data_IF_808408307372
#
_entry.id   IF_808408307372
#
_cell.length_a   1.000
_cell.length_b   1.000
_cell.length_c   1.000
_cell.angle_alpha   90.00
_cell.angle_beta   90.00
_cell.angle_gamma   90.00
#
_symmetry.space_group_name_H-M   'P 1'
#
loop_
_entity.id
_entity.type
_entity.pdbx_description
1 polymer ?
#
# COMPACT_ATOMS: atom_id res chain seq x y z
N UNK A 1 5.32 19.78 -25.71
CA UNK A 1 5.79 19.72 -25.09
C UNK A 1 5.75 19.65 -23.71
N UNK A 2 6.24 18.43 -22.87
CA UNK A 2 6.11 18.27 -21.74
C UNK A 2 6.19 19.19 -20.83
N UNK A 3 5.60 20.03 -19.40
CA UNK A 3 5.74 21.07 -18.78
C UNK A 3 7.01 21.10 -17.45
N UNK A 4 8.04 21.94 -17.31
CA UNK A 4 8.72 21.21 -16.11
C UNK A 4 8.24 20.92 -15.06
N UNK A 5 7.02 21.22 -15.13
CA UNK A 5 6.25 21.41 -13.76
C UNK A 5 5.89 19.65 -13.59
N UNK A 6 5.56 18.88 -14.97
CA UNK A 6 5.70 17.38 -14.68
C UNK A 6 6.70 16.77 -14.40
N UNK A 7 7.61 17.03 -15.03
CA UNK A 7 9.22 16.60 -14.58
C UNK A 7 9.39 16.78 -12.89
N UNK A 8 9.07 17.58 -12.77
CA UNK A 8 9.58 18.07 -11.03
C UNK A 8 8.61 17.37 -10.09
N UNK A 9 7.08 16.95 -10.76
CA UNK A 9 6.03 16.30 -9.99
C UNK A 9 6.54 14.94 -9.87
N UNK A 10 6.68 14.27 -11.01
CA UNK A 10 7.50 12.89 -11.37
C UNK A 10 8.92 12.88 -10.51
N UNK A 11 9.54 13.75 -10.47
CA UNK A 11 10.76 13.82 -9.25
C UNK A 11 10.47 13.43 -8.12
N UNK A 12 9.90 14.32 -8.04
CA UNK A 12 9.27 14.26 -6.13
C UNK A 12 8.31 12.92 -5.46
N UNK A 13 7.76 12.17 -6.59
CA UNK A 13 6.72 11.01 -6.35
C UNK A 13 7.79 9.94 -6.19
N UNK A 14 9.06 10.21 -7.23
CA UNK A 14 10.27 9.14 -6.93
C UNK A 14 11.12 9.37 -5.72
N UNK A 15 11.64 10.78 -5.56
CA UNK A 15 11.92 10.55 -4.36
C UNK A 15 11.13 10.16 -2.99
N UNK A 16 10.14 10.35 -3.04
CA UNK A 16 8.93 10.13 -1.65
C UNK A 16 8.87 8.54 -1.89
N UNK A 17 9.04 7.81 -2.79
CA UNK A 17 8.80 6.36 -3.20
C UNK A 17 10.52 6.22 -2.47
N UNK A 18 11.41 6.23 -2.43
CA UNK A 18 12.08 5.72 -1.50
C UNK A 18 11.78 5.58 -0.10
N UNK A 19 11.57 6.58 -0.01
CA UNK A 19 10.84 6.93 1.50
C UNK A 19 9.68 5.99 2.23
N UNK A 20 8.98 5.95 1.57
CA UNK A 20 8.43 4.63 1.83
C UNK A 20 9.32 2.78 1.40
N UNK A 21 9.51 2.98 0.81
CA UNK A 21 11.45 1.85 0.98
C UNK A 21 11.86 1.69 1.60
N UNK A 22 12.63 2.50 2.16
CA UNK A 22 13.30 3.00 3.19
C UNK A 22 12.57 1.92 5.33
N UNK A 23 11.49 2.82 5.10
CA UNK A 23 10.33 2.46 5.96
C UNK A 23 9.72 1.27 5.64
N UNK A 24 9.39 0.56 4.60
CA UNK A 24 9.15 -0.90 4.45
C UNK A 24 9.82 -1.60 5.02
N UNK A 25 11.31 -1.57 4.49
CA UNK A 25 12.49 -2.31 4.59
C UNK A 25 12.65 -2.47 6.33
N UNK A 26 12.59 -1.16 6.85
CA UNK A 26 12.45 -1.20 8.91
C UNK A 26 11.83 -2.03 9.12
N UNK A 27 10.56 -2.06 8.63
CA UNK A 27 9.05 -2.88 9.48
C UNK A 27 9.50 -4.46 9.05
N UNK A 28 10.18 -4.63 7.57
CA UNK A 28 10.29 -6.13 7.18
C UNK A 28 11.15 -6.53 8.43
N UNK A 29 12.37 -5.43 8.55
CA UNK A 29 13.25 -6.04 9.71
C UNK A 29 12.93 -6.68 11.13
N UNK A 30 11.55 -5.45 11.40
CA UNK A 30 10.84 -6.34 12.80
C UNK A 30 10.14 -7.22 12.45
N UNK A 31 9.18 -7.28 11.68
CA UNK A 31 8.33 -7.84 11.01
C UNK A 31 8.44 -8.85 9.83
N UNK A 32 9.26 -10.13 10.56
CA UNK A 32 9.92 -11.17 8.78
C UNK A 32 8.69 -11.90 8.40
N UNK A 33 7.05 -11.70 8.48
CA UNK A 33 5.97 -11.94 7.53
C UNK A 33 6.24 -11.78 6.31
N UNK A 34 5.47 -12.71 5.87
CA UNK A 34 5.86 -13.02 4.31
C UNK A 34 4.66 -11.71 3.61
N UNK A 35 3.56 -11.59 4.39
CA UNK A 35 2.81 -10.28 3.40
C UNK A 35 3.75 -8.99 3.74
N UNK A 36 5.02 -9.01 4.40
CA UNK A 36 6.33 -7.51 4.22
C UNK A 36 7.06 -8.28 3.34
N UNK A 37 7.56 -9.78 3.21
CA UNK A 37 8.08 -9.60 2.02
C UNK A 37 7.42 -9.16 0.83
N UNK A 38 6.49 -9.46 0.54
CA UNK A 38 5.49 -9.18 -0.52
C UNK A 38 5.48 -7.73 -0.92
N UNK A 39 4.94 -7.15 -0.10
CA UNK A 39 4.97 -5.81 0.09
C UNK A 39 6.25 -4.93 -0.33
N UNK A 40 7.20 -5.46 0.35
CA UNK A 40 8.81 -4.73 0.17
C UNK A 40 8.96 -5.28 -1.42
N UNK A 41 9.22 -6.52 -1.99
CA UNK A 41 9.22 -6.65 -2.95
C UNK A 41 8.36 -6.17 -4.05
N UNK A 42 6.93 -5.59 -3.65
CA UNK A 42 6.12 -4.96 -4.41
C UNK A 42 6.69 -3.46 -4.75
N UNK A 43 7.04 -2.64 -3.49
CA UNK A 43 7.27 -1.50 -3.74
C UNK A 43 8.67 -1.56 -4.11
N UNK A 44 9.56 -2.09 -4.44
CA UNK A 44 10.67 -2.79 -5.34
C UNK A 44 10.19 -2.33 -6.99
N UNK A 45 9.46 -3.26 -7.13
CA UNK A 45 9.11 -3.40 -8.67
C UNK A 45 8.23 -1.92 -9.22
N UNK A 46 7.65 -1.34 -8.28
CA UNK A 46 6.86 -0.20 -8.66
C UNK A 46 7.91 0.85 -8.84
N UNK A 47 9.28 0.94 -8.13
CA UNK A 47 10.31 1.66 -7.83
C UNK A 47 11.22 1.39 -9.49
N UNK A 48 11.09 0.23 -10.01
CA UNK A 48 12.12 0.00 -11.09
C UNK A 48 11.39 0.22 -12.50
N UNK A 49 10.01 0.23 -12.00
CA UNK A 49 8.84 0.70 -13.32
C UNK A 49 8.83 2.31 -13.20
N UNK A 50 8.59 2.55 -12.59
CA UNK A 50 8.93 4.48 -12.85
C UNK A 50 10.19 5.02 -12.73
N UNK A 51 11.14 4.58 -12.43
CA UNK A 51 12.28 4.59 -12.96
C UNK A 51 12.66 4.39 -14.50
N UNK A 52 11.85 3.31 -15.14
CA UNK A 52 11.75 3.34 -16.47
C UNK A 52 11.06 3.80 -17.31
N UNK A 53 9.73 4.74 -16.56
CA UNK A 53 9.13 5.36 -16.98
C UNK A 53 9.90 6.51 -17.21
N UNK A 54 10.02 7.06 -16.18
CA UNK A 54 10.91 8.77 -16.11
C UNK A 54 12.56 8.35 -17.26
N UNK A 55 13.01 7.17 -17.05
CA UNK A 55 14.19 7.25 -18.10
C UNK A 55 13.54 7.28 -19.60
N UNK A 56 12.33 6.90 -19.66
CA UNK A 56 11.93 6.97 -21.47
C UNK A 56 11.58 8.21 -21.37
N UNK A 57 11.34 9.23 -20.40
CA UNK A 57 10.56 10.68 -20.42
C UNK A 57 12.05 11.07 -20.82
N UNK A 58 13.05 11.25 -19.93
CA UNK A 58 14.46 11.97 -20.47
C UNK A 58 15.34 11.51 -21.63
N UNK A 59 14.91 10.34 -21.96
CA UNK A 59 15.23 9.71 -23.76
C UNK A 59 14.88 10.37 -24.26
N UNK A 60 13.60 10.54 -24.24
CA UNK A 60 12.78 11.48 -25.80
C UNK A 60 12.77 13.19 -25.48
N UNK A 61 13.06 13.69 -24.90
CA UNK A 61 13.27 14.99 -24.27
C UNK A 61 14.37 15.37 -24.39
N UNK A 62 15.79 14.91 -24.10
CA UNK A 62 17.07 15.16 -24.20
C UNK A 62 17.96 14.70 -25.51
N UNK A 63 17.50 13.92 -25.82
CA UNK A 63 18.04 12.77 -26.98
C UNK A 63 17.23 13.34 -28.64
N UNK A 64 18.25 14.58 -29.28
CA UNK A 64 17.51 14.85 -30.54
C UNK A 64 16.89 13.56 -31.42
N UNK A 65 17.53 12.55 -31.38
CA UNK A 65 17.48 11.43 -31.86
C UNK A 65 17.33 9.90 -31.65
N UNK A 66 16.18 9.74 -30.37
CA UNK A 66 16.23 8.65 -29.59
C UNK A 66 16.15 7.47 -31.00
N UNK A 67 17.36 6.03 -30.52
CA UNK A 67 17.21 5.05 -31.46
C UNK A 67 16.10 4.03 -31.04
N UNK A 68 15.23 3.87 -32.09
CA UNK A 68 13.89 2.80 -31.97
C UNK A 68 14.11 1.76 -31.03
N UNK A 69 15.28 0.97 -31.14
CA UNK A 69 15.66 0.22 -30.20
C UNK A 69 15.96 0.04 -29.09
N UNK A 70 16.56 1.25 -28.22
CA UNK A 70 16.37 1.75 -27.23
C UNK A 70 15.02 1.99 -26.54
N UNK A 71 13.79 2.21 -27.00
CA UNK A 71 12.65 2.72 -27.00
C UNK A 71 12.06 1.13 -26.91
N UNK A 72 11.74 0.56 -27.39
CA UNK A 72 11.75 -1.11 -27.63
C UNK A 72 12.33 -1.89 -26.24
N UNK A 73 13.51 -1.72 -25.74
CA UNK A 73 14.15 -2.46 -24.91
C UNK A 73 13.53 -1.58 -23.29
N UNK A 74 13.38 -0.64 -23.25
CA UNK A 74 12.63 0.13 -21.98
C UNK A 74 11.20 -0.54 -21.84
N UNK A 75 10.39 -0.50 -23.18
CA UNK A 75 9.49 -1.04 -22.91
C UNK A 75 9.09 -2.40 -22.76
N UNK A 76 10.16 -3.18 -23.26
CA UNK A 76 10.46 -4.66 -22.69
C UNK A 76 10.22 -4.79 -21.77
N UNK A 77 11.61 -4.29 -21.35
CA UNK A 77 11.74 -4.60 -19.59
C UNK A 77 10.46 -4.20 -18.30
N UNK A 78 10.04 -2.26 -19.09
CA UNK A 78 8.51 -2.49 -18.12
C UNK A 78 6.94 -3.22 -18.62
N UNK A 79 7.00 -4.01 -19.64
CA UNK A 79 6.13 -5.13 -19.56
C UNK A 79 6.77 -6.41 -18.54
N UNK A 80 7.91 -6.78 -18.79
CA UNK A 80 8.20 -7.82 -18.04
C UNK A 80 8.52 -7.21 -16.30
N UNK A 81 8.90 -6.08 -15.85
CA UNK A 81 8.32 -5.85 -14.74
C UNK A 81 6.80 -5.90 -14.04
N UNK A 82 5.52 -5.18 -15.28
CA UNK A 82 4.54 -5.10 -15.27
C UNK A 82 3.95 -6.62 -14.68
N UNK A 83 4.57 -7.63 -15.68
CA UNK A 83 4.24 -8.89 -15.15
C UNK A 83 4.14 -9.53 -14.01
N UNK A 84 5.38 -9.42 -13.34
CA UNK A 84 5.73 -9.79 -11.86
C UNK A 84 4.92 -8.97 -10.88
N UNK A 85 4.73 -7.05 -11.45
CA UNK A 85 3.59 -6.85 -10.23
C UNK A 85 2.63 -7.34 -11.12
N UNK A 86 1.76 -7.84 -11.66
CA UNK A 86 0.47 -8.69 -11.56
C UNK A 86 0.61 -9.96 -10.98
N UNK A 87 2.06 -10.61 -10.70
CA UNK A 87 1.90 -11.34 -9.60
C UNK A 87 1.74 -11.14 -8.38
N UNK A 88 2.54 -10.10 -7.82
CA UNK A 88 2.99 -9.62 -6.42
C UNK A 88 1.47 -9.04 -5.80
N UNK A 89 1.08 -8.07 -6.86
CA UNK A 89 -0.10 -7.09 -6.11
C UNK A 89 -1.48 -8.00 -5.70
N UNK A 90 -1.76 -9.21 -6.32
CA UNK A 90 -2.58 -10.12 -5.66
C UNK A 90 -2.44 -10.81 -4.52
N UNK A 91 -1.07 -11.20 -4.80
CA UNK A 91 -0.24 -12.27 -3.63
C UNK A 91 -0.50 -11.44 -2.52
N UNK A 92 -0.09 -10.35 -2.69
CA UNK A 92 -0.24 -8.80 -1.11
C UNK A 92 -1.38 -9.23 -0.77
N UNK A 93 -2.42 -8.76 -1.35
CA UNK A 93 -3.92 -8.71 -1.06
C UNK A 93 -4.20 -10.21 -0.30
N UNK A 94 -4.20 -10.72 -1.16
CA UNK A 94 -4.34 -12.06 -0.39
C UNK A 94 -3.81 -12.13 1.05
N UNK A 95 -2.37 -12.49 1.22
CA UNK A 95 -1.92 -12.25 2.67
C UNK A 95 -2.33 -11.51 3.25
N UNK A 96 -3.12 -10.20 3.17
CA UNK A 96 -3.88 -9.42 4.08
C UNK A 96 -5.63 -10.06 4.44
N UNK A 97 -5.68 -11.19 3.21
CA UNK A 97 -7.27 -11.12 3.67
C UNK A 97 -7.40 -12.65 4.19
N UNK A 98 -6.34 -13.51 4.07
CA UNK A 98 -6.16 -14.57 4.25
C UNK A 98 -5.20 -15.15 5.41
N UNK A 99 -5.67 -16.08 6.26
CA UNK A 99 -4.80 -16.14 8.34
C UNK A 99 -3.66 -17.25 7.42
N UNK A 100 -4.01 -17.61 6.08
CA UNK A 100 -2.79 -18.38 5.67
C UNK A 100 -2.77 -18.51 4.11
N UNK A 101 -1.38 -19.22 3.42
CA UNK A 101 -1.57 -18.90 2.04
C UNK A 101 -1.17 -20.44 1.63
N UNK A 102 -2.09 -21.24 0.98
CA UNK A 102 -1.87 -22.46 1.07
C UNK A 102 -1.02 -23.16 -0.39
N UNK A 103 -0.44 -23.87 -0.86
CA UNK A 103 0.11 -24.30 -2.00
C UNK A 103 -0.74 -23.71 -3.77
N UNK A 104 -2.18 -24.47 -2.92
CA UNK A 104 -3.19 -24.17 -4.13
C UNK A 104 -2.91 -22.82 -4.59
N UNK A 105 -3.46 -21.98 -3.45
CA UNK A 105 -3.42 -20.86 -3.70
C UNK A 105 -2.69 -20.19 -4.80
N UNK A 106 -1.29 -20.33 -3.98
CA UNK A 106 0.40 -20.24 -4.85
C UNK A 106 -0.18 -20.33 -6.76
N UNK A 107 -0.87 -21.43 -6.47
CA UNK A 107 -0.79 -21.83 -8.13
C UNK A 107 -1.57 -21.46 -9.15
N UNK A 108 -2.74 -20.59 -8.27
CA UNK A 108 -4.09 -20.44 -8.64
C UNK A 108 -3.35 -18.79 -8.98
N UNK A 109 -2.37 -18.26 -8.39
CA UNK A 109 -1.73 -16.81 -8.42
C UNK A 109 -1.11 -16.56 -9.87
N UNK A 110 -0.12 -17.79 -9.81
CA UNK A 110 0.44 -17.85 -10.80
C UNK A 110 -0.15 -17.95 -12.69
N UNK A 111 -1.70 -18.51 -12.32
CA UNK A 111 -2.20 -17.95 -13.67
C UNK A 111 -2.73 -16.84 -14.10
N UNK A 112 -2.46 -15.90 -13.08
CA UNK A 112 -2.79 -14.55 -13.32
C UNK A 112 -1.82 -14.05 -14.48
N UNK A 113 -0.51 -14.20 -13.93
CA UNK A 113 0.84 -13.65 -14.65
C UNK A 113 1.25 -14.39 -15.77
N UNK A 114 0.41 -15.73 -16.36
CA UNK A 114 0.44 -16.65 -17.66
C UNK A 114 -0.65 -15.95 -18.57
N UNK A 115 -1.80 -15.77 -18.01
CA UNK A 115 -3.04 -14.96 -18.83
C UNK A 115 -2.52 -13.60 -18.96
N UNK A 116 -1.99 -12.66 -18.48
CA UNK A 116 -1.57 -11.31 -18.40
C UNK A 116 -0.27 -11.63 -19.82
N UNK A 117 0.83 -12.25 -20.21
CA UNK A 117 1.58 -12.44 -20.70
C UNK A 117 0.38 -13.13 -22.05
N UNK A 118 -0.05 -14.11 -22.27
CA UNK A 118 -0.90 -14.55 -23.48
C UNK A 118 -1.61 -13.56 -23.81
N UNK A 119 -2.17 -12.47 -23.01
CA UNK A 119 -2.73 -11.56 -23.76
C UNK A 119 -1.95 -10.24 -24.11
N UNK A 120 -0.84 -10.00 -22.98
CA UNK A 120 -0.14 -9.40 -24.36
C UNK A 120 0.39 -9.67 -25.14
N UNK A 121 1.01 -11.33 -25.57
CA UNK A 121 1.32 -11.47 -26.62
C UNK A 121 0.58 -11.53 -28.27
N UNK A 122 -0.98 -11.78 -27.37
CA UNK A 122 -2.21 -11.45 -28.86
C UNK A 122 -2.57 -10.09 -28.70
N UNK A 123 -2.20 -9.14 -28.19
CA UNK A 123 -2.09 -7.85 -28.65
C UNK A 123 -1.44 -7.17 -29.19
N UNK A 124 0.22 -7.55 -28.50
CA UNK A 124 1.07 -6.82 -29.29
C UNK A 124 1.03 -7.03 -30.92
N UNK A 125 0.86 -8.56 -31.28
CA UNK A 125 0.25 -8.92 -32.34
C UNK A 125 -0.46 -8.58 -33.54
N UNK A 126 -1.59 -7.21 -33.12
CA UNK A 126 -2.49 -6.87 -33.49
C UNK A 126 -2.34 -5.56 -34.13
N UNK A 127 -1.26 -5.02 -33.58
CA UNK A 127 -0.64 -3.49 -33.40
C UNK A 127 -1.71 -2.69 -33.04
N UNK A 128 -2.82 -2.93 -31.90
CA UNK A 128 -3.85 -1.92 -31.66
C UNK A 128 -3.60 -1.18 -29.82
N UNK A 129 -3.39 -0.49 -30.28
CA UNK A 129 -3.39 0.50 -28.90
C UNK A 129 -4.44 0.13 -27.93
N UNK A 130 -5.41 -0.11 -28.39
CA UNK A 130 -6.65 -0.56 -27.55
C UNK A 130 -6.33 -2.09 -26.82
N UNK A 131 -6.13 -2.95 -27.23
CA UNK A 131 -5.32 -4.33 -26.04
C UNK A 131 -4.42 -3.41 -24.75
N UNK A 132 -4.08 -2.85 -25.14
CA UNK A 132 -2.76 -2.48 -23.63
C UNK A 132 -3.58 -1.68 -23.02
N UNK A 133 -4.50 -0.90 -23.40
CA UNK A 133 -5.42 0.23 -22.56
C UNK A 133 -6.46 -0.30 -21.77
N UNK A 134 -6.70 -1.87 -22.52
CA UNK A 134 -7.88 -2.90 -21.76
C UNK A 134 -7.43 -3.44 -20.75
N UNK A 135 -6.43 -3.95 -21.24
CA UNK A 135 -5.30 -4.59 -19.87
C UNK A 135 -4.73 -3.93 -18.92
N UNK A 136 -4.52 -2.71 -19.23
CA UNK A 136 -4.39 -1.66 -18.05
C UNK A 136 -5.26 -1.23 -17.20
N UNK A 137 -6.44 -1.32 -17.77
CA UNK A 137 -7.99 -1.10 -17.29
C UNK A 137 -8.50 -2.12 -16.24
N UNK A 138 -8.64 -3.20 -17.10
CA UNK A 138 -8.85 -4.43 -16.51
C UNK A 138 -7.58 -4.76 -14.67
N UNK A 139 -6.58 -4.89 -15.02
CA UNK A 139 -5.39 -4.98 -14.17
C UNK A 139 -5.79 -4.08 -13.02
N UNK A 140 -5.46 -2.80 -13.46
CA UNK A 140 -5.28 -1.80 -12.44
C UNK A 140 -7.13 -1.71 -11.42
N UNK A 141 -7.78 -1.98 -12.35
CA UNK A 141 -9.41 -2.07 -11.72
C UNK A 141 -9.21 -3.83 -11.14
N UNK A 142 -8.84 -4.46 -11.36
CA UNK A 142 -9.02 -5.78 -10.52
C UNK A 142 -8.51 -5.84 -8.46
N UNK A 143 -6.97 -5.04 -9.68
CA UNK A 143 -6.31 -4.57 -7.56
C UNK A 143 -6.87 -3.74 -6.95
N UNK A 144 -7.53 -2.42 -7.53
CA UNK A 144 -8.17 -1.44 -7.16
C UNK A 144 -9.20 -2.06 -6.33
N UNK A 145 -10.47 -2.85 -6.85
CA UNK A 145 -11.51 -3.85 -5.93
C UNK A 145 -10.94 -4.71 -5.00
N UNK A 146 -10.13 -5.56 -5.39
CA UNK A 146 -9.76 -6.42 -4.70
C UNK A 146 -9.01 -5.81 -3.22
N UNK A 147 -8.21 -4.58 -3.16
CA UNK A 147 -7.93 -3.72 -2.45
C UNK A 147 -9.16 -3.42 -1.30
N UNK A 148 -10.48 -2.90 -2.01
CA UNK A 148 -11.51 -2.31 -1.71
C UNK A 148 -11.70 -3.78 -0.55
N UNK A 149 -12.15 -5.06 -1.27
CA UNK A 149 -12.86 -6.28 -0.51
C UNK A 149 -11.97 -6.69 0.30
N UNK A 150 -10.20 -6.51 0.42
CA UNK A 150 -9.89 -6.90 1.46
C UNK A 150 -10.10 -6.25 2.54
N UNK A 151 -10.82 -4.94 2.62
CA UNK A 151 -10.84 -3.85 4.08
C UNK A 151 -12.35 -5.21 4.67
N UNK A 152 -12.71 -5.49 3.82
CA UNK A 152 -13.83 -6.84 5.09
C UNK A 152 -13.09 -7.97 5.35
N UNK A 153 -11.76 -8.50 4.89
CA UNK A 153 -11.88 -9.17 5.91
C UNK A 153 -11.34 -9.13 7.65
N UNK A 154 -11.77 -10.01 8.25
CA UNK A 154 -11.30 -10.41 10.03
C UNK A 154 -10.07 -10.69 10.01
N UNK A 155 -9.15 -10.46 9.33
CA UNK A 155 -7.77 -10.97 9.39
C UNK A 155 -6.78 -9.89 9.21
N UNK A 156 -7.39 -8.36 8.51
CA UNK A 156 -6.91 -7.38 8.30
C UNK A 156 -6.71 -6.43 9.63
N UNK A 157 -4.90 -6.29 9.63
CA UNK A 157 -4.85 -5.65 10.56
C UNK A 157 -5.01 -4.09 10.28
N UNK A 158 -5.60 -2.90 11.32
CA UNK A 158 -6.48 -2.11 11.12
C UNK A 158 -5.31 -1.33 10.81
N UNK A 159 -3.97 -1.12 11.00
CA UNK A 159 -2.95 -0.07 10.10
C UNK A 159 -3.02 -0.14 8.76
N UNK A 160 -3.49 -1.47 8.07
CA UNK A 160 -3.54 -1.55 6.34
C UNK A 160 -4.67 -0.75 6.26
N UNK A 161 -5.93 -0.23 6.85
CA UNK A 161 -7.34 -0.03 6.41
C UNK A 161 -6.94 1.36 5.74
N UNK A 162 -6.20 2.44 5.77
CA UNK A 162 -5.96 3.67 5.00
C UNK A 162 -5.61 3.71 3.75
N UNK A 163 -4.45 2.73 4.12
CA UNK A 163 -3.42 2.18 2.57
C UNK A 163 -4.37 1.24 1.58
N UNK A 164 -5.38 0.35 2.19
CA UNK A 164 -6.44 -0.42 1.01
C UNK A 164 -7.61 0.39 0.37
N UNK A 165 -7.65 1.36 1.32
CA UNK A 165 -8.75 2.32 0.99
C UNK A 165 -8.33 3.68 -0.18
N UNK A 166 -7.14 4.31 0.02
CA UNK A 166 -6.68 5.10 -0.77
C UNK A 166 -6.08 4.36 -1.98
N UNK A 167 -5.34 3.19 -1.68
CA UNK A 167 -4.85 2.19 -2.58
C UNK A 167 -5.84 1.68 -3.54
N UNK A 168 -7.03 1.34 -3.08
CA UNK A 168 -8.17 0.76 -3.91
C UNK A 168 -9.07 1.74 -4.39
N UNK A 169 -9.18 2.80 -4.12
CA UNK A 169 -9.85 4.52 -5.26
C UNK A 169 -8.39 4.10 -6.36
N UNK A 170 -7.43 4.77 -5.52
CA UNK A 170 -6.47 4.97 -6.34
C UNK A 170 -5.75 4.14 -8.16
N UNK A 171 -6.03 2.98 -7.88
CA UNK A 171 -6.25 2.17 -8.63
C UNK A 171 -7.17 1.99 -9.45
N UNK A 172 -8.28 2.21 -9.13
CA UNK A 172 -9.81 2.49 -9.74
C UNK A 172 -9.34 3.52 -11.34
N UNK A 173 -9.07 5.01 -10.49
CA UNK A 173 -8.99 5.79 -11.23
C UNK A 173 -8.20 5.62 -12.02
N UNK A 174 -6.57 5.03 -11.76
CA UNK A 174 -5.50 5.30 -12.58
C UNK A 174 -6.20 4.07 -14.23
N UNK A 175 -7.03 2.77 -13.52
CA UNK A 175 -7.40 2.16 -14.50
C UNK A 175 -8.23 2.40 -15.47
N UNK A 176 -9.40 3.16 -14.91
CA UNK A 176 -10.44 3.78 -15.32
C UNK A 176 -9.72 5.33 -16.58
N UNK A 177 -8.40 5.86 -16.23
CA UNK A 177 -7.62 6.78 -17.04
C UNK A 177 -7.25 6.39 -18.66
N UNK A 178 -7.27 4.94 -18.79
CA UNK A 178 -6.79 4.18 -19.73
C UNK A 178 -7.58 4.22 -21.26
N UNK A 179 -8.94 3.90 -20.63
CA UNK A 179 -10.13 3.69 -21.65
C UNK A 179 -10.61 4.87 -21.78
N UNK A 180 -10.57 6.08 -21.20
CA UNK A 180 -11.01 7.57 -21.32
C UNK A 180 -10.22 8.45 -21.94
N UNK A 181 -8.58 8.00 -21.86
CA UNK A 181 -7.52 8.52 -22.50
C UNK A 181 -7.77 8.19 -23.93
N UNK A 182 -8.19 6.87 -24.33
CA UNK A 182 -8.64 6.43 -25.93
C UNK A 182 -9.94 7.70 -26.43
N UNK A 183 -10.98 8.06 -25.91
CA UNK A 183 -11.77 8.85 -26.10
C UNK A 183 -11.87 10.14 -25.98
N UNK A 184 -10.64 10.35 -25.39
CA UNK A 184 -10.74 11.81 -24.82
C UNK A 184 -9.30 12.36 -25.08
N UNK A 185 -8.67 12.63 -26.11
CA UNK A 185 -6.90 13.37 -26.65
C UNK A 185 -6.40 14.02 -25.60
N UNK A 186 -6.88 14.70 -24.59
CA UNK A 186 -5.95 15.45 -23.53
C UNK A 186 -5.62 14.88 -22.55
N UNK A 187 -6.79 13.64 -22.62
CA UNK A 187 -6.18 12.73 -21.23
C UNK A 187 -5.42 11.62 -21.82
N UNK A 188 -5.11 11.43 -23.31
CA UNK A 188 -4.58 10.62 -23.67
C UNK A 188 -2.86 11.15 -24.13
N UNK A 189 -2.67 12.18 -23.85
CA UNK A 189 -1.51 13.09 -24.14
C UNK A 189 -0.50 12.57 -22.90
N UNK A 190 0.55 12.39 -23.48
CA UNK A 190 2.08 11.91 -23.15
C UNK A 190 2.13 12.98 -21.39
N UNK A 191 1.95 13.81 -21.71
CA UNK A 191 1.89 15.00 -20.64
C UNK A 191 1.25 14.38 -19.26
N UNK A 192 -0.39 14.65 -20.02
CA UNK A 192 -1.33 13.53 -18.65
C UNK A 192 -1.25 12.80 -18.13
N UNK A 193 -0.62 11.54 -18.55
CA UNK A 193 -0.22 9.55 -18.48
C UNK A 193 0.81 10.30 -17.68
N UNK A 194 2.18 10.87 -17.91
CA UNK A 194 2.97 11.27 -16.85
C UNK A 194 2.92 12.08 -15.73
N UNK A 195 1.62 12.91 -15.76
CA UNK A 195 1.01 13.85 -14.59
C UNK A 195 -0.09 13.10 -13.57
N UNK A 196 -0.99 11.77 -14.14
CA UNK A 196 -1.39 11.00 -13.62
C UNK A 196 -0.68 9.93 -12.75
N UNK A 197 0.47 9.12 -13.49
CA UNK A 197 1.53 8.68 -12.77
C UNK A 197 2.34 8.75 -11.72
N UNK A 198 2.83 10.33 -12.07
CA UNK A 198 3.27 10.92 -10.98
C UNK A 198 2.41 11.43 -9.85
N UNK A 199 1.28 11.91 -9.87
CA UNK A 199 0.42 12.06 -9.05
C UNK A 199 -0.10 10.93 -8.18
N UNK A 200 -0.43 9.70 -8.68
CA UNK A 200 -0.73 8.44 -8.18
C UNK A 200 0.43 8.10 -7.34
N UNK A 201 1.63 7.93 -7.86
CA UNK A 201 2.98 7.53 -7.15
C UNK A 201 3.28 8.30 -5.27
N UNK A 202 2.77 9.45 -5.83
CA UNK A 202 2.99 10.68 -4.48
C UNK A 202 1.65 9.80 -3.43
N UNK A 203 1.11 10.47 -3.89
CA UNK A 203 -0.17 10.07 -2.94
C UNK A 203 0.00 8.89 -2.25
N UNK A 204 0.04 7.50 -3.24
CA UNK A 204 0.57 6.58 -2.47
C UNK A 204 1.47 6.54 -1.74
N UNK A 205 2.76 6.82 -2.11
CA UNK A 205 4.13 7.70 -1.23
C UNK A 205 4.08 8.16 0.31
N UNK A 206 3.05 9.32 0.55
CA UNK A 206 2.33 10.17 1.53
C UNK A 206 1.55 9.16 2.60
N UNK A 207 0.58 8.33 2.08
CA UNK A 207 0.02 7.84 2.51
C UNK A 207 0.55 6.48 3.19
N UNK A 208 1.85 5.84 2.36
CA UNK A 208 2.72 4.76 3.33
C UNK A 208 3.08 5.36 4.07
N UNK A 209 3.82 6.66 3.74
CA UNK A 209 4.88 7.12 5.24
C UNK A 209 3.67 7.51 5.87
N UNK A 210 2.78 8.09 5.54
CA UNK A 210 1.99 8.36 7.42
C UNK A 210 1.86 7.22 7.82
N UNK A 211 0.81 6.05 7.24
CA UNK A 211 1.27 4.73 8.01
C UNK A 211 1.98 4.01 8.84
N UNK A 212 3.63 4.56 8.19
CA UNK A 212 4.66 3.91 8.36
C UNK A 212 5.37 4.94 9.85
N UNK A 213 5.12 6.45 9.52
CA UNK A 213 5.14 7.39 11.06
C UNK A 213 4.31 6.96 12.10
N UNK A 214 2.63 6.30 11.69
CA UNK A 214 2.43 5.80 12.80
C UNK A 214 2.45 4.60 13.28
N UNK A 215 3.39 3.40 12.39
CA UNK A 215 3.73 2.71 12.88
C UNK A 215 4.97 2.58 13.64
N UNK A 216 5.82 3.24 13.22
CA UNK A 216 7.30 3.77 14.01
C UNK A 216 7.26 4.72 15.28
N UNK A 217 5.79 5.72 14.65
CA UNK A 217 6.11 7.11 16.62
C UNK A 217 6.18 6.02 17.40
N UNK A 218 6.72 6.56 18.30
CA UNK A 218 7.35 6.02 19.66
C UNK A 218 5.61 6.04 20.37
N UNK A 219 5.46 5.07 21.03
CA UNK A 219 4.34 5.17 21.94
C UNK A 219 4.59 6.76 22.75
N UNK A 220 2.87 7.11 22.37
CA UNK A 220 3.03 8.53 22.94
C UNK A 220 2.93 8.56 24.45
N UNK A 221 4.03 8.61 25.14
CA UNK A 221 3.48 9.22 26.30
C UNK A 221 2.47 9.75 26.74
N UNK A 222 1.10 9.71 26.00
CA UNK A 222 -0.13 9.94 26.57
C UNK A 222 -0.48 9.35 28.28
N UNK A 223 0.40 10.65 28.90
CA UNK A 223 0.21 10.14 30.30
C UNK A 223 -1.42 9.61 30.72
N UNK A 224 -1.96 8.59 30.97
CA UNK A 224 -2.98 8.10 31.48
C UNK A 224 -3.74 8.66 32.69
N UNK A 225 -4.29 9.97 32.03
CA UNK A 225 -4.56 10.84 33.47
C UNK A 225 -4.91 10.08 34.47
N UNK A 226 -3.76 10.69 35.67
CA UNK A 226 -4.30 10.27 37.03
C UNK A 226 -5.57 10.26 37.67
N UNK A 227 -6.59 10.81 37.39
CA UNK A 227 -7.88 11.11 37.78
C UNK A 227 -8.51 9.49 37.14
N UNK A 228 -8.32 9.21 36.08
CA UNK A 228 -8.73 8.05 35.18
C UNK A 228 -8.28 6.95 36.15
N UNK A 229 -7.02 6.92 36.39
CA UNK A 229 -5.96 5.64 36.69
C UNK A 229 -6.83 5.27 38.39
N UNK A 230 -6.84 6.10 38.93
CA UNK A 230 -7.83 6.16 40.64
C UNK A 230 -9.18 6.08 40.25
N UNK A 231 -9.96 6.68 39.17
CA UNK A 231 -11.29 6.25 39.22
C UNK A 231 -12.15 5.02 38.75
N UNK A 232 -10.68 3.96 38.18
CA UNK A 232 -11.12 2.66 37.88
C UNK A 232 -10.31 1.47 38.55
N UNK A 233 -9.30 1.94 39.26
CA UNK A 233 -8.71 1.24 40.43
C UNK A 233 -7.27 0.70 38.97
N UNK A 234 -7.02 1.19 37.85
CA UNK A 234 -6.06 0.95 36.95
C UNK A 234 -4.69 0.20 37.79
N UNK A 235 -4.29 -0.54 37.45
CA UNK A 235 -2.69 -1.21 37.69
C UNK A 235 -1.71 -0.51 36.65
N UNK A 236 -0.62 -0.43 37.22
CA UNK A 236 0.13 -0.24 36.90
C UNK A 236 1.10 -0.73 35.27
N UNK A 237 0.26 -2.07 35.43
CA UNK A 237 0.52 -2.72 34.20
C UNK A 237 -0.30 -2.43 33.23
N UNK A 238 -1.73 -2.37 33.75
CA UNK A 238 -3.12 -1.75 32.50
C UNK A 238 -3.14 -0.62 32.69
N UNK A 239 -1.81 0.29 33.56
CA UNK A 239 -1.80 2.12 32.90
C UNK A 239 -1.34 1.58 32.07
N UNK A 240 0.08 1.02 31.58
CA UNK A 240 0.85 0.89 30.49
C UNK A 240 0.39 0.59 29.59
N UNK A 241 -0.65 -1.08 29.53
CA UNK A 241 -1.74 -0.82 28.09
C UNK A 241 -2.90 -0.07 27.76
N UNK A 242 -2.90 0.85 28.57
CA UNK A 242 -4.19 1.70 28.23
C UNK A 242 -2.86 2.98 27.44
N UNK A 243 -1.86 3.42 28.01
CA UNK A 243 -0.64 4.53 27.13
C UNK A 243 -1.16 3.40 25.76
N UNK A 244 -0.31 2.13 25.60
CA UNK A 244 -0.11 1.98 24.03
C UNK A 244 -1.47 1.81 23.34
N UNK A 245 -2.62 1.94 23.89
CA UNK A 245 -4.19 1.57 23.42
C UNK A 245 -3.98 3.38 22.97
N UNK A 246 -3.98 4.02 23.66
CA UNK A 246 -3.62 5.64 23.67
C UNK A 246 -3.23 5.73 22.06
N UNK A 247 -1.80 5.50 22.04
CA UNK A 247 -1.16 5.96 21.27
C UNK A 247 -0.78 4.87 19.99
N UNK A 248 -2.11 4.11 19.88
CA UNK A 248 -2.69 3.24 18.47
C UNK A 248 -2.38 2.16 18.67
N UNK A 249 -1.68 1.47 19.03
CA UNK A 249 -1.39 0.22 18.93
C UNK A 249 -2.24 -1.25 19.14
N UNK A 250 -1.98 -2.15 18.00
CA UNK A 250 -2.97 -3.24 18.24
C UNK A 250 -2.77 -3.85 19.43
N UNK A 251 -3.26 -4.56 19.79
CA UNK A 251 -3.57 -5.99 20.69
C UNK A 251 -1.88 -7.07 20.39
N UNK A 252 -1.90 -7.22 19.31
CA UNK A 252 -0.50 -7.67 18.84
C UNK A 252 0.91 -6.69 19.31
N UNK A 253 0.64 -5.45 18.77
CA UNK A 253 1.61 -4.71 19.02
C UNK A 253 1.71 -4.42 20.86
N UNK A 254 1.33 -4.31 21.21
CA UNK A 254 1.19 -3.91 22.88
C UNK A 254 2.07 -5.45 23.42
N UNK A 255 1.17 -6.71 22.92
CA UNK A 255 1.84 -7.67 23.29
C UNK A 255 3.44 -8.27 23.22
N UNK A 256 3.94 -8.04 21.91
CA UNK A 256 5.33 -7.25 21.46
C UNK A 256 6.22 -6.35 22.46
N UNK A 257 5.56 -5.19 22.18
CA UNK A 257 6.27 -4.29 23.02
C UNK A 257 6.33 -4.63 24.60
N UNK A 258 5.36 -5.41 25.14
CA UNK A 258 5.21 -5.82 26.48
C UNK A 258 5.71 -6.81 26.46
N UNK A 259 6.16 -8.03 25.79
CA UNK A 259 7.21 -9.42 25.84
C UNK A 259 5.77 -10.25 26.14
N UNK A 260 5.22 -9.90 26.06
CA UNK A 260 3.62 -11.02 26.92
C UNK A 260 3.17 -11.94 25.47
N UNK A 261 2.05 -12.84 25.83
CA UNK A 261 1.59 -13.28 25.01
C UNK A 261 0.29 -12.56 23.94
N UNK A 262 -0.36 -12.82 23.00
CA UNK A 262 -1.18 -11.96 22.40
C UNK A 262 -2.33 -12.21 23.30
N UNK A 263 -2.75 -13.47 23.21
CA UNK A 263 -3.69 -14.12 24.66
C UNK A 263 -3.90 -13.60 26.19
N UNK A 264 -2.54 -13.13 26.29
CA UNK A 264 -2.67 -12.13 27.85
C UNK A 264 -2.60 -10.88 27.54
N UNK A 265 -2.31 -10.36 26.78
CA UNK A 265 -2.66 -8.78 26.13
C UNK A 265 -3.74 -8.75 26.14
N UNK A 266 -4.93 -10.00 25.50
CA UNK A 266 -6.38 -9.96 25.70
C UNK A 266 -7.03 -9.82 26.67
N UNK A 267 -6.53 -10.94 27.68
CA UNK A 267 -7.11 -10.90 29.58
C UNK A 267 -6.84 -9.52 29.94
N UNK A 268 -5.51 -8.76 29.70
CA UNK A 268 -5.70 -7.73 30.55
C UNK A 268 -6.70 -6.77 29.91
N UNK A 269 -7.06 -6.48 28.35
CA UNK A 269 -7.84 -5.67 27.55
C UNK A 269 -9.28 -6.28 28.65
N UNK A 270 -9.77 -7.42 28.69
CA UNK A 270 -10.89 -7.49 28.76
C UNK A 270 -11.37 -6.76 30.08
N UNK A 271 -10.13 -6.99 31.60
CA UNK A 271 -10.08 -6.61 32.57
C UNK A 271 -9.98 -5.17 32.78
N UNK A 272 -9.02 -4.03 31.65
CA UNK A 272 -9.85 -3.22 31.45
C UNK A 272 -11.01 -2.39 31.20
N UNK A 273 -11.46 -3.13 30.06
CA UNK A 273 -13.02 -2.79 30.15
C UNK A 273 -14.07 -3.03 30.95
N UNK A 274 -13.77 -4.20 31.66
CA UNK A 274 -14.71 -4.58 32.62
C UNK A 274 -14.60 -3.50 33.67
N UNK A 275 -12.94 -3.11 34.25
CA UNK A 275 -13.46 -2.07 34.88
C UNK A 275 -13.71 -1.20 34.91
N UNK A 276 -13.56 -0.39 34.03
CA UNK A 276 -13.94 1.01 33.08
C UNK A 276 -15.59 0.96 32.45
N UNK A 277 -16.27 -0.24 32.60
CA UNK A 277 -17.51 -0.62 32.07
C UNK A 277 -17.97 -0.20 30.75
N UNK A 278 -17.22 -0.42 29.80
CA UNK A 278 -17.09 0.10 28.20
C UNK A 278 -16.84 -1.37 27.39
N UNK A 279 -17.31 -1.27 26.30
CA UNK A 279 -17.70 -2.25 25.25
C UNK A 279 -16.62 -2.61 24.70
N UNK A 280 -15.87 -1.56 24.08
CA UNK A 280 -15.02 -1.59 23.05
C UNK A 280 -13.95 -0.44 23.19
N UNK A 281 -12.74 -0.96 22.39
CA UNK A 281 -11.86 0.15 22.22
C UNK A 281 -12.05 1.68 21.84
N UNK A 282 -12.81 2.21 21.02
CA UNK A 282 -13.65 3.41 21.18
C UNK A 282 -14.27 4.65 22.31
N UNK A 283 -14.85 3.38 23.09
CA UNK A 283 -15.31 3.60 24.33
C UNK A 283 -14.24 4.23 25.54
N UNK A 284 -13.52 2.94 25.74
CA UNK A 284 -12.00 3.00 26.53
C UNK A 284 -11.47 4.43 26.16
N UNK A 285 -10.73 4.47 24.83
CA UNK A 285 -10.77 5.76 24.48
C UNK A 285 -11.30 7.37 24.95
N UNK A 286 -12.42 6.77 24.68
CA UNK A 286 -13.33 8.44 25.21
C UNK A 286 -13.42 8.68 26.14
N UNK A 287 -13.32 7.42 27.21
CA UNK A 287 -13.58 7.31 28.59
C UNK A 287 -12.53 8.18 29.24
N UNK A 288 -11.08 7.96 28.30
CA UNK A 288 -9.90 8.17 29.43
C UNK A 288 -9.73 9.67 28.77
N UNK A 289 -10.29 10.11 27.56
CA UNK A 289 -10.33 11.89 27.20
C UNK A 289 -10.94 12.68 28.40
N UNK A 290 -11.85 12.03 28.77
CA UNK A 290 -12.72 12.84 29.93
C UNK A 290 -11.60 13.48 30.79
N UNK A 291 -10.75 12.92 31.02
CA UNK A 291 -10.43 12.77 32.30
C UNK A 291 -8.44 13.46 31.51
N UNK A 292 -8.71 14.04 30.49
CA UNK A 292 -7.53 15.05 30.14
C UNK A 292 -8.29 16.57 30.16
#
# INVERSE_FOLDING_TARGET
MVSILVFWLNFFAFTFMFGTLGLAYLRLRRKQALRERLYFAFVILNILWLLSQTFFFFFYRIMDQPQVQHLILLSNIRFGISVIIAYLGPAFLLGLALRSMSRTIWWLLLAGPLLTVAIALTLLSRESGIGLGLFSMVFNGSLGVGSLFVLRSRYLEPEYRSFLWLHGIIFILFGLSYPVAMVWEPLGSLEATLTLGGLFILLWSINDIGVYVRYFAPASNEDVPDGFIRRYGISPRETQIVALILSGRSQKEIAGELGISPRTAESHLYRIYRKCEVGNRVELLNTVRRYS
#
